data_IF_623922225498
#
_entry.id   IF_623922225498
#
_cell.length_a   1.000
_cell.length_b   1.000
_cell.length_c   1.000
_cell.angle_alpha   90.00
_cell.angle_beta   90.00
_cell.angle_gamma   90.00
#
_symmetry.space_group_name_H-M   'P 1'
#
loop_
_entity.id
_entity.type
_entity.pdbx_description
1 polymer ?
#
# COMPACT_ATOMS: atom_id res chain seq x y z
N UNK A 1 -11.45 5.61 43.64
CA UNK A 1 -10.00 6.04 43.51
C UNK A 1 -8.93 5.24 42.75
N UNK A 2 -8.56 6.27 41.72
CA UNK A 2 -7.60 5.56 40.73
C UNK A 2 -6.34 5.01 41.69
N UNK A 3 -5.59 3.40 40.86
CA UNK A 3 -4.95 3.21 41.42
C UNK A 3 -3.50 3.71 41.95
N UNK A 4 -2.97 3.59 43.05
CA UNK A 4 -1.61 4.02 43.21
C UNK A 4 -0.08 4.27 42.33
N UNK A 5 -0.94 3.16 41.22
CA UNK A 5 0.34 2.85 40.37
C UNK A 5 0.29 3.12 39.10
N UNK A 6 -1.12 3.11 38.29
CA UNK A 6 -1.82 3.77 37.29
C UNK A 6 -2.09 5.71 37.12
N UNK A 7 -0.84 6.13 36.58
CA UNK A 7 -0.96 7.59 36.57
C UNK A 7 -2.13 7.80 35.89
N UNK A 8 -2.63 9.51 36.13
CA UNK A 8 -3.62 9.60 35.57
C UNK A 8 -3.84 9.79 34.52
N UNK A 9 -4.28 8.93 33.66
CA UNK A 9 -4.90 9.55 31.85
C UNK A 9 -4.97 10.63 31.50
N UNK A 10 -5.43 11.80 31.88
CA UNK A 10 -5.56 13.19 31.87
C UNK A 10 -4.27 14.13 31.33
N UNK A 11 -3.88 13.19 32.46
CA UNK A 11 -2.45 13.98 32.47
C UNK A 11 -1.12 13.93 31.33
N UNK A 12 -1.27 12.40 30.77
CA UNK A 12 -0.78 12.17 29.62
C UNK A 12 -0.66 12.45 28.96
N UNK A 13 -2.23 13.18 28.52
CA UNK A 13 -2.95 12.85 27.04
C UNK A 13 -2.55 14.23 26.19
N UNK A 14 -1.97 15.38 27.42
CA UNK A 14 -1.16 16.29 26.59
C UNK A 14 0.13 16.35 26.70
N UNK A 15 0.68 15.13 27.32
CA UNK A 15 2.06 15.28 27.28
C UNK A 15 3.02 13.77 25.67
N UNK A 16 1.68 13.88 25.24
CA UNK A 16 2.67 12.90 23.84
C UNK A 16 1.33 13.26 23.01
N UNK A 17 2.10 14.00 22.21
CA UNK A 17 1.52 13.93 20.61
C UNK A 17 1.73 13.07 19.41
N UNK A 18 0.75 12.70 18.89
CA UNK A 18 0.88 11.61 17.71
C UNK A 18 -0.12 12.03 16.33
N UNK A 19 0.64 12.53 15.41
CA UNK A 19 -0.09 12.68 14.16
C UNK A 19 0.03 12.08 13.27
N UNK A 20 -0.55 11.39 12.19
CA UNK A 20 -1.14 10.49 11.10
C UNK A 20 -1.47 11.04 10.34
N UNK A 21 -0.57 10.97 8.75
CA UNK A 21 -1.12 11.66 7.73
C UNK A 21 -1.38 11.02 6.60
N UNK A 22 -1.97 10.18 6.27
CA UNK A 22 -2.05 9.29 5.14
C UNK A 22 -2.87 9.98 3.51
N UNK A 23 -2.02 10.03 2.69
CA UNK A 23 -2.49 10.29 1.28
C UNK A 23 -2.38 9.17 0.78
N UNK A 24 -3.78 9.17 -0.47
CA UNK A 24 -3.39 7.51 -1.36
C UNK A 24 -4.41 8.45 -2.64
N UNK A 25 -3.71 7.72 -3.62
CA UNK A 25 -3.98 8.28 -5.00
C UNK A 25 -4.30 6.95 -6.18
N UNK A 26 -5.26 6.63 -6.27
CA UNK A 26 -5.14 5.49 -7.75
C UNK A 26 -5.71 6.22 -8.72
N UNK A 27 -5.27 5.85 -10.33
CA UNK A 27 -5.09 6.48 -11.15
C UNK A 27 -5.67 4.65 -12.13
N UNK A 28 -6.60 5.01 -12.73
CA UNK A 28 -7.10 3.42 -13.36
C UNK A 28 -7.24 4.02 -14.65
N UNK A 29 -6.78 3.52 -15.87
CA UNK A 29 -7.02 3.60 -17.74
C UNK A 29 -6.95 2.41 -18.06
N UNK A 30 -7.98 2.43 -18.87
CA UNK A 30 -8.27 0.89 -19.90
C UNK A 30 -8.80 1.38 -20.92
N UNK A 31 -8.75 0.65 -21.96
CA UNK A 31 -9.16 0.80 -23.05
C UNK A 31 -9.68 -1.40 -23.99
N UNK A 32 -10.71 -0.63 -24.61
CA UNK A 32 -11.23 -1.95 -25.64
C UNK A 32 -11.31 -1.10 -27.47
N UNK A 33 -10.37 -2.51 -27.73
CA UNK A 33 -9.74 -2.20 -29.20
C UNK A 33 -10.32 -3.29 -30.10
N UNK A 34 -11.75 -2.88 -30.87
CA UNK A 34 -12.25 -4.20 -31.58
C UNK A 34 -11.05 -4.23 -32.78
N UNK A 35 -10.55 -5.12 -33.28
CA UNK A 35 -9.35 -5.53 -34.65
C UNK A 35 -10.02 -5.63 -35.04
N UNK A 36 -11.12 -6.79 -34.81
CA UNK A 36 -12.26 -7.61 -36.07
C UNK A 36 -13.49 -7.53 -34.92
N UNK A 37 -14.36 -6.37 -35.98
CA UNK A 37 -16.07 -5.96 -34.98
C UNK A 37 -16.43 -7.60 -34.55
N UNK A 38 -16.84 -7.71 -33.36
CA UNK A 38 -17.60 -8.65 -32.52
C UNK A 38 -16.75 -10.01 -32.28
N UNK A 39 -15.75 -9.79 -33.36
CA UNK A 39 -14.83 -11.20 -32.86
C UNK A 39 -13.37 -11.29 -32.20
N UNK A 40 -12.35 -10.38 -32.69
CA UNK A 40 -11.14 -10.31 -31.55
C UNK A 40 -11.10 -8.95 -31.35
N UNK A 41 -10.59 -8.84 -29.83
CA UNK A 41 -10.90 -8.00 -28.79
C UNK A 41 -9.65 -7.58 -28.04
N UNK A 42 -9.11 -6.58 -28.16
CA UNK A 42 -7.85 -6.22 -27.46
C UNK A 42 -8.33 -5.47 -26.26
N UNK A 43 -7.86 -5.49 -25.14
CA UNK A 43 -8.13 -5.10 -23.94
C UNK A 43 -7.48 -4.45 -22.79
N UNK A 44 -6.47 -3.30 -22.83
CA UNK A 44 -5.69 -3.32 -21.80
C UNK A 44 -6.68 -2.23 -20.44
N UNK A 45 -6.01 -2.88 -19.16
CA UNK A 45 -6.00 -2.02 -18.03
C UNK A 45 -4.87 -1.88 -17.43
N UNK A 46 -4.56 -0.22 -16.66
CA UNK A 46 -3.68 -0.06 -15.84
C UNK A 46 -4.15 0.69 -15.02
N UNK A 47 -3.57 0.35 -13.98
CA UNK A 47 -3.63 0.74 -12.46
C UNK A 47 -2.32 1.45 -11.95
N UNK A 48 -2.11 2.64 -11.08
CA UNK A 48 -1.08 3.03 -10.60
C UNK A 48 -1.90 3.17 -9.31
N UNK A 49 -1.03 2.93 -8.19
CA UNK A 49 -2.15 3.47 -6.37
C UNK A 49 -0.59 3.62 -5.84
N UNK A 50 -0.11 5.05 -5.04
CA UNK A 50 0.02 6.00 -4.61
C UNK A 50 -0.21 5.87 -3.06
N UNK A 51 0.54 5.68 -1.99
CA UNK A 51 0.37 5.88 -0.65
C UNK A 51 1.72 6.44 0.09
N UNK A 52 1.29 7.89 0.13
CA UNK A 52 2.55 8.65 1.19
C UNK A 52 1.46 8.77 2.71
N UNK A 53 2.26 7.85 3.65
CA UNK A 53 1.85 7.98 5.01
C UNK A 53 2.98 8.16 5.86
N UNK A 54 2.75 9.32 6.53
CA UNK A 54 3.43 10.15 7.47
C UNK A 54 3.09 10.29 8.82
N UNK A 55 3.89 9.85 10.01
CA UNK A 55 3.81 9.82 11.65
C UNK A 55 4.68 9.92 12.11
N UNK A 56 4.29 11.32 12.70
CA UNK A 56 5.22 12.39 13.64
C UNK A 56 4.80 12.47 15.13
N UNK A 57 5.54 11.95 16.19
CA UNK A 57 5.36 11.42 17.92
C UNK A 57 6.32 12.44 18.43
N UNK A 58 5.75 12.83 19.66
CA UNK A 58 6.62 13.74 20.50
C UNK A 58 6.11 13.61 21.66
N UNK A 59 6.57 13.20 22.93
CA UNK A 59 6.70 13.09 24.04
C UNK A 59 7.26 14.20 24.70
N UNK A 60 6.68 15.08 25.72
CA UNK A 60 6.82 16.00 26.15
C UNK A 60 7.81 15.15 27.59
N UNK A 61 8.34 16.43 28.24
CA UNK A 61 8.64 15.86 29.87
C UNK A 61 7.23 15.89 30.42
N UNK A 62 7.50 14.97 31.77
CA UNK A 62 6.45 14.45 32.39
C UNK A 62 6.88 14.24 33.68
N UNK A 63 6.24 14.40 35.12
CA UNK A 63 6.19 13.82 35.96
C UNK A 63 5.61 12.20 36.49
N UNK A 64 6.23 11.30 36.81
CA UNK A 64 5.17 10.05 36.94
C UNK A 64 5.15 10.33 38.70
N UNK A 65 3.39 9.89 39.04
CA UNK A 65 3.40 10.15 39.86
C UNK A 65 3.93 9.48 41.48
N UNK A 66 4.77 8.70 41.25
CA UNK A 66 5.62 7.91 42.20
C UNK A 66 6.49 8.38 41.98
N UNK A 67 7.40 9.13 40.87
CA UNK A 67 8.73 9.18 41.30
C UNK A 67 9.52 10.78 41.84
N UNK A 68 10.69 10.79 42.45
CA UNK A 68 11.38 11.46 43.51
C UNK A 68 11.88 12.71 42.39
N UNK A 69 11.52 12.40 40.59
CA UNK A 69 12.33 13.75 39.72
C UNK A 69 11.66 13.50 38.61
N UNK A 70 11.02 14.33 37.89
CA UNK A 70 10.01 14.84 36.83
C UNK A 70 11.18 13.72 35.71
N UNK A 71 11.09 13.00 34.72
CA UNK A 71 11.30 12.55 33.56
C UNK A 71 11.62 13.83 32.70
N UNK A 72 12.72 14.15 32.11
CA UNK A 72 13.03 15.19 31.46
C UNK A 72 13.55 14.94 29.97
N UNK A 73 13.18 13.33 29.78
CA UNK A 73 13.48 12.85 28.19
C UNK A 73 12.83 13.32 27.50
N UNK A 74 12.66 13.95 26.45
CA UNK A 74 11.55 14.70 25.21
C UNK A 74 12.08 13.71 24.54
N UNK A 75 11.15 12.73 23.68
CA UNK A 75 11.87 12.36 22.60
C UNK A 75 10.39 12.28 21.07
N UNK A 76 11.34 12.78 20.34
CA UNK A 76 10.78 12.31 18.41
C UNK A 76 10.99 11.75 17.87
N UNK A 77 9.83 11.31 17.05
CA UNK A 77 10.46 10.37 16.36
C UNK A 77 9.38 10.97 14.72
N UNK A 78 9.76 10.40 13.91
CA UNK A 78 9.10 10.55 12.45
C UNK A 78 9.64 9.63 11.62
N UNK A 79 8.21 8.86 11.02
CA UNK A 79 8.53 7.68 10.28
C UNK A 79 7.49 8.39 8.79
N UNK A 80 8.22 8.01 7.97
CA UNK A 80 7.71 8.14 6.13
C UNK A 80 7.86 6.62 5.50
N UNK A 81 6.23 6.49 5.10
CA UNK A 81 6.10 5.95 4.12
C UNK A 81 6.11 5.69 2.93
N UNK A 82 6.16 5.45 1.71
CA UNK A 82 5.88 6.03 0.55
C UNK A 82 6.10 4.50 -0.14
N UNK A 83 4.72 4.32 -0.59
CA UNK A 83 4.20 2.75 -1.39
C UNK A 83 4.18 3.35 -3.22
N UNK A 84 4.36 2.67 -3.99
CA UNK A 84 3.87 2.70 -5.49
C UNK A 84 4.04 1.07 -6.19
N UNK A 85 2.71 1.19 -6.42
CA UNK A 85 2.21 -0.46 -7.19
C UNK A 85 1.62 0.09 -8.42
N UNK A 86 1.80 -0.35 -9.40
CA UNK A 86 1.86 -0.55 -10.54
C UNK A 86 0.93 -1.69 -11.31
N UNK A 87 0.22 -1.78 -12.07
CA UNK A 87 -0.38 -2.97 -12.54
C UNK A 87 -0.64 -3.30 -13.86
N UNK A 88 -0.46 -3.50 -14.79
CA UNK A 88 -1.22 -3.55 -16.13
C UNK A 88 -1.56 -5.23 -16.69
N UNK A 89 -2.57 -5.09 -17.35
CA UNK A 89 -2.96 -6.40 -17.74
C UNK A 89 -3.85 -5.69 -19.41
N UNK A 90 -3.16 -6.77 -20.42
CA UNK A 90 -3.37 -6.76 -21.48
C UNK A 90 -4.31 -8.50 -21.84
N UNK A 91 -5.18 -8.07 -22.71
CA UNK A 91 -5.59 -9.61 -23.10
C UNK A 91 -6.63 -9.21 -24.47
N UNK A 92 -5.85 -10.36 -25.42
CA UNK A 92 -6.68 -11.05 -26.67
C UNK A 92 -8.10 -12.00 -26.65
N UNK A 93 -8.90 -11.38 -26.70
CA UNK A 93 -9.83 -12.21 -27.12
C UNK A 93 -10.55 -12.61 -28.16
N UNK A 94 -10.86 -13.69 -29.12
CA UNK A 94 -11.35 -13.95 -30.41
C UNK A 94 -12.39 -14.66 -29.78
N UNK A 95 -13.48 -14.29 -30.04
CA UNK A 95 -14.67 -15.39 -30.57
C UNK A 95 -15.73 -15.36 -31.58
N UNK A 96 -16.08 -16.61 -32.09
CA UNK A 96 -16.94 -17.16 -33.47
C UNK A 96 -17.33 -18.39 -33.16
N UNK A 97 -18.63 -18.11 -34.10
CA UNK A 97 -19.45 -19.08 -34.37
C UNK A 97 -19.20 -19.88 -35.81
N UNK A 98 -18.81 -21.25 -35.74
CA UNK A 98 -18.93 -21.87 -37.17
C UNK A 98 -20.28 -22.74 -37.21
N UNK A 99 -20.39 -22.81 -38.26
CA UNK A 99 -21.42 -23.52 -38.83
C UNK A 99 -22.50 -23.28 -37.78
N UNK A 100 -22.90 -22.79 -37.09
CA UNK A 100 -24.28 -22.27 -35.73
C UNK A 100 -23.95 -23.25 -35.05
N UNK A 101 -22.98 -23.81 -35.20
CA UNK A 101 -23.34 -25.22 -34.15
C UNK A 101 -21.61 -24.74 -33.36
N UNK A 102 -20.71 -24.57 -33.86
CA UNK A 102 -19.21 -24.70 -33.33
C UNK A 102 -18.93 -23.37 -32.62
N UNK A 103 -19.20 -23.25 -31.44
CA UNK A 103 -18.77 -21.65 -30.58
C UNK A 103 -17.63 -22.31 -30.07
N UNK A 104 -16.34 -21.08 -30.59
CA UNK A 104 -15.42 -20.74 -30.16
C UNK A 104 -15.06 -19.79 -29.42
N UNK A 105 -14.43 -19.50 -27.78
CA UNK A 105 -13.95 -18.47 -27.36
C UNK A 105 -12.18 -18.63 -26.78
N UNK A 106 -11.45 -17.83 -28.06
CA UNK A 106 -10.10 -18.30 -27.12
C UNK A 106 -9.27 -16.62 -26.69
N UNK A 107 -8.82 -16.69 -25.65
CA UNK A 107 -8.46 -15.70 -24.87
C UNK A 107 -6.50 -15.94 -24.63
N UNK A 108 -5.82 -15.00 -24.58
CA UNK A 108 -4.34 -14.76 -24.58
C UNK A 108 -4.42 -13.37 -23.65
N UNK A 109 -3.51 -13.91 -22.75
CA UNK A 109 -3.29 -12.56 -21.66
C UNK A 109 -1.77 -12.80 -21.01
N UNK A 110 -1.45 -11.45 -20.56
CA UNK A 110 -0.42 -11.08 -19.70
C UNK A 110 -1.26 -10.18 -18.98
N UNK A 111 -0.12 -10.32 -17.69
CA UNK A 111 -0.53 -8.82 -16.37
C UNK A 111 1.43 -8.65 -15.87
N UNK A 112 1.75 -7.41 -15.84
CA UNK A 112 2.56 -6.86 -15.30
C UNK A 112 2.35 -6.47 -13.57
N UNK A 113 3.26 -7.24 -12.76
CA UNK A 113 2.79 -6.52 -11.99
C UNK A 113 3.82 -6.04 -10.82
N UNK A 114 4.36 -4.83 -10.61
CA UNK A 114 5.22 -3.72 -9.76
C UNK A 114 4.91 -3.05 -8.32
N UNK A 115 5.37 -4.06 -7.63
CA UNK A 115 5.05 -3.20 -5.81
C UNK A 115 6.56 -2.65 -5.28
N UNK A 116 6.60 -1.34 -4.66
CA UNK A 116 7.94 -0.94 -4.01
C UNK A 116 7.44 -0.11 -2.79
N UNK A 117 8.20 -0.41 -1.84
CA UNK A 117 8.14 0.33 -0.63
C UNK A 117 9.44 1.17 -0.23
N UNK A 118 9.31 2.60 0.24
CA UNK A 118 10.43 2.96 1.19
C UNK A 118 10.18 3.34 2.15
N UNK A 119 10.83 2.99 3.27
CA UNK A 119 10.19 3.39 4.65
C UNK A 119 11.47 4.52 5.32
N UNK A 120 11.28 5.89 6.08
CA UNK A 120 12.21 6.33 7.03
C UNK A 120 11.95 5.72 7.82
N UNK A 121 12.42 5.81 9.09
CA UNK A 121 12.38 6.28 10.22
C UNK A 121 13.22 6.58 10.85
N UNK A 122 13.14 7.58 11.95
CA UNK A 122 13.93 8.33 13.15
C UNK A 122 13.63 9.26 14.23
N UNK A 123 14.59 9.06 15.09
CA UNK A 123 14.19 9.55 16.81
C UNK A 123 14.91 9.79 17.26
N UNK A 124 14.90 10.75 17.96
CA UNK A 124 16.13 11.71 18.81
C UNK A 124 15.43 11.71 20.07
N UNK A 125 16.05 12.08 20.87
CA UNK A 125 15.80 12.17 22.65
C UNK A 125 16.61 13.29 23.26
N UNK A 126 16.35 13.80 24.35
CA UNK A 126 16.68 15.05 24.71
C UNK A 126 16.38 16.62 24.09
N UNK A 127 15.52 16.76 23.50
CA UNK A 127 14.67 18.06 23.38
C UNK A 127 15.00 18.84 23.81
N UNK A 128 15.32 20.27 24.58
CA UNK A 128 15.36 21.52 25.44
C UNK A 128 14.18 22.03 25.45
N UNK A 129 13.41 21.67 24.34
CA UNK A 129 11.90 22.43 25.23
C UNK A 129 10.95 21.40 24.95
N UNK A 130 10.04 21.36 25.50
CA UNK A 130 8.58 20.90 25.34
C UNK A 130 7.84 21.55 24.15
N UNK A 131 8.18 22.41 23.57
CA UNK A 131 7.86 23.38 22.78
C UNK A 131 8.40 23.17 21.43
N UNK A 132 9.33 21.70 21.35
CA UNK A 132 10.30 21.89 19.65
C UNK A 132 9.82 20.60 19.38
N UNK A 133 9.24 19.88 18.64
CA UNK A 133 8.81 18.54 18.47
C UNK A 133 9.35 18.01 17.18
N UNK A 134 10.35 18.43 17.13
CA UNK A 134 11.37 17.97 16.02
C UNK A 134 12.73 17.36 16.06
N UNK A 135 13.05 16.41 15.21
CA UNK A 135 13.79 15.46 15.32
C UNK A 135 15.48 16.43 15.73
N UNK A 136 15.63 17.34 15.09
CA UNK A 136 16.96 17.98 15.03
C UNK A 136 17.11 18.62 16.42
N UNK A 137 16.01 19.18 17.02
CA UNK A 137 16.06 19.30 18.61
C UNK A 137 16.65 18.83 19.76
N UNK A 138 16.69 17.09 18.95
CA UNK A 138 17.21 16.02 20.28
C UNK A 138 18.96 16.08 20.32
N UNK A 139 19.53 16.06 21.44
CA UNK A 139 20.57 16.05 20.96
C UNK A 139 21.41 14.70 21.21
N UNK A 140 20.45 13.40 21.59
CA UNK A 140 20.80 12.33 21.76
C UNK A 140 20.00 11.44 20.25
N UNK A 141 20.59 11.24 19.46
CA UNK A 141 20.34 10.39 18.30
C UNK A 141 20.14 8.58 18.36
N UNK A 142 18.59 8.43 19.10
CA UNK A 142 18.37 6.61 19.46
C UNK A 142 18.27 6.15 18.45
N UNK A 143 18.08 6.35 17.34
CA UNK A 143 18.65 5.44 15.86
C UNK A 143 17.62 6.46 14.28
N UNK A 144 18.54 5.96 13.27
CA UNK A 144 17.93 6.15 12.18
C UNK A 144 17.59 5.33 11.13
N UNK A 145 17.21 4.90 10.39
CA UNK A 145 17.03 3.71 9.09
C UNK A 145 16.21 4.30 7.87
N UNK A 146 16.63 3.56 7.27
CA UNK A 146 16.00 3.60 5.88
C UNK A 146 16.06 2.50 4.91
N UNK A 147 14.83 1.63 4.46
CA UNK A 147 14.77 0.70 3.57
C UNK A 147 14.01 0.60 2.45
N UNK A 148 14.48 -0.19 1.06
CA UNK A 148 13.62 -0.23 0.32
C UNK A 148 13.25 -1.57 -0.17
N UNK A 149 12.25 -1.69 -0.51
CA UNK A 149 11.59 -3.18 -0.68
C UNK A 149 10.88 -3.14 -1.97
N UNK A 150 10.59 -4.16 -2.67
CA UNK A 150 9.76 -4.61 -3.88
C UNK A 150 10.07 -6.05 -4.44
N UNK A 151 8.39 -5.51 -5.35
CA UNK A 151 8.88 -7.39 -6.31
C UNK A 151 8.30 -7.23 -7.30
N UNK A 152 8.42 -7.54 -8.55
CA UNK A 152 7.53 -8.01 -9.62
C UNK A 152 7.29 -8.84 -10.04
N UNK A 153 6.32 -8.84 -10.60
CA UNK A 153 5.71 -10.15 -11.65
C UNK A 153 5.40 -10.41 -12.55
N UNK A 154 5.78 -11.00 -13.56
CA UNK A 154 5.10 -11.31 -15.14
C UNK A 154 4.43 -12.60 -15.33
N UNK A 155 3.12 -12.25 -15.59
CA UNK A 155 2.40 -13.91 -15.77
C UNK A 155 1.80 -13.67 -17.35
N UNK A 156 1.81 -14.95 -17.76
CA UNK A 156 0.66 -15.11 -19.40
C UNK A 156 -0.26 -16.36 -19.07
N UNK A 157 -1.35 -15.86 -19.52
CA UNK A 157 -2.16 -17.03 -18.93
C UNK A 157 -3.00 -16.84 -20.85
N UNK A 158 -3.82 -18.37 -20.95
CA UNK A 158 -4.82 -18.35 -21.76
C UNK A 158 -5.38 -18.98 -21.16
N UNK A 159 -6.83 -19.05 -22.29
CA UNK A 159 -7.90 -19.71 -22.20
C UNK A 159 -8.52 -20.39 -23.40
N UNK A 160 -9.24 -21.63 -23.35
CA UNK A 160 -9.82 -21.47 -24.76
C UNK A 160 -10.90 -22.38 -24.10
N UNK A 161 -12.56 -21.87 -24.56
CA UNK A 161 -13.70 -22.36 -24.11
C UNK A 161 -14.43 -22.73 -25.30
N UNK A 162 -14.70 -23.79 -25.88
CA UNK A 162 -15.22 -24.78 -26.93
C UNK A 162 -16.63 -25.12 -26.60
N UNK A 163 -17.85 -25.08 -27.40
CA UNK A 163 -19.12 -25.54 -26.99
C UNK A 163 -19.81 -26.01 -28.34
N UNK A 164 -19.98 -27.31 -28.43
CA UNK A 164 -20.84 -27.65 -29.72
C UNK A 164 -22.26 -28.18 -29.23
N UNK A 165 -23.02 -27.06 -30.34
CA UNK A 165 -24.45 -27.55 -30.05
C UNK A 165 -25.50 -26.95 -28.88
N UNK A 166 -24.18 -26.20 -27.91
CA UNK A 166 -24.66 -26.22 -26.68
C UNK A 166 -25.23 -27.55 -25.58
N UNK A 167 -24.69 -28.19 -26.12
CA UNK A 167 -24.38 -30.03 -25.56
C UNK A 167 -23.18 -30.47 -25.31
N UNK A 168 -22.01 -30.03 -25.38
CA UNK A 168 -20.85 -30.58 -25.19
C UNK A 168 -19.89 -29.34 -24.68
N UNK A 169 -19.29 -29.11 -23.92
CA UNK A 169 -18.56 -28.08 -23.61
C UNK A 169 -17.16 -28.42 -22.86
N UNK A 170 -15.63 -27.91 -23.59
CA UNK A 170 -14.69 -28.30 -23.00
C UNK A 170 -14.18 -26.70 -22.83
N UNK A 171 -13.72 -26.87 -21.19
CA UNK A 171 -13.17 -25.15 -21.28
C UNK A 171 -11.09 -25.87 -20.38
N UNK A 172 -10.36 -25.25 -20.98
CA UNK A 172 -8.77 -25.25 -21.15
C UNK A 172 -8.33 -23.88 -20.48
N UNK A 173 -7.65 -24.15 -19.52
CA UNK A 173 -7.08 -22.79 -18.82
C UNK A 173 -5.43 -23.41 -18.94
N UNK A 174 -4.35 -22.32 -18.88
CA UNK A 174 -2.90 -22.18 -18.61
C UNK A 174 -2.68 -20.89 -18.10
N UNK A 175 -2.00 -21.07 -17.12
CA UNK A 175 -1.05 -19.93 -15.92
C UNK A 175 0.26 -20.20 -16.07
#
# INVERSE_FOLDING_TARGET
>A
GFGTGDGNPLYYKDKLTNTNGTRRSTYNIGFDLEIIPKKLILKENSALYHVDDQTDKFEKSYQQQNATSPNLTRKAEAKYIKQNQQQHSVTLTYTDTFKEKHNLEAMLGGEYFNWHQYTLNARTENSPSDDIPTLNAGSNRTYTYSYKEGYRILSGFARVNYNYNYKYLLSVVAR
#
